data_IF_315060954074
#
_entry.id   IF_315060954074
#
_cell.length_a   1.000
_cell.length_b   1.000
_cell.length_c   1.000
_cell.angle_alpha   90.00
_cell.angle_beta   90.00
_cell.angle_gamma   90.00
#
_symmetry.space_group_name_H-M   'P 1'
#
loop_
_entity.id
_entity.type
_entity.pdbx_description
1 polymer ?
#
# COMPACT_ATOMS: atom_id res chain seq x y z
N UNK A 1 23.22 -0.05 -22.52
CA UNK A 1 22.44 0.26 -21.48
C UNK A 1 22.18 -1.35 -20.85
N UNK A 2 22.50 -1.34 -19.50
CA UNK A 2 22.63 -2.62 -18.21
C UNK A 2 21.62 -3.64 -18.65
N UNK A 3 21.51 -4.48 -19.17
CA UNK A 3 20.64 -6.34 -19.06
C UNK A 3 19.76 -5.52 -17.65
N UNK A 4 19.99 -5.22 -16.88
CA UNK A 4 18.65 -4.82 -15.96
C UNK A 4 17.99 -3.62 -16.54
N UNK A 5 18.54 -2.62 -16.64
CA UNK A 5 17.89 -1.27 -17.00
C UNK A 5 17.20 -1.51 -18.15
N UNK A 6 17.43 -2.39 -19.20
CA UNK A 6 16.55 -2.83 -20.33
C UNK A 6 15.66 -3.61 -20.50
N UNK A 7 15.35 -4.79 -18.94
CA UNK A 7 14.22 -5.16 -18.42
C UNK A 7 13.30 -4.20 -18.00
N UNK A 8 13.71 -3.32 -17.03
CA UNK A 8 13.33 -2.10 -16.16
C UNK A 8 12.11 -1.83 -17.36
N UNK A 9 12.98 -0.65 -18.25
CA UNK A 9 12.50 0.12 -19.16
C UNK A 9 11.13 -0.85 -19.93
N UNK A 10 11.36 -2.41 -20.87
CA UNK A 10 10.35 -2.68 -21.44
C UNK A 10 9.43 -3.27 -20.27
N UNK A 11 9.88 -3.23 -19.34
CA UNK A 11 8.46 -3.81 -18.36
C UNK A 11 7.70 -2.84 -17.77
N UNK A 12 8.20 -1.51 -17.89
CA UNK A 12 7.49 -0.43 -18.16
C UNK A 12 6.73 -0.09 -18.60
N UNK A 13 7.34 0.27 -19.96
CA UNK A 13 6.76 0.84 -21.66
C UNK A 13 5.22 -0.49 -21.46
N UNK A 14 5.45 -1.94 -21.44
CA UNK A 14 4.22 -3.22 -21.37
C UNK A 14 3.24 -2.21 -20.27
N UNK A 15 3.66 -2.29 -18.94
CA UNK A 15 2.69 -1.51 -17.75
C UNK A 15 2.04 -0.37 -17.90
N UNK A 16 2.75 0.52 -18.83
CA UNK A 16 2.02 2.10 -19.81
C UNK A 16 1.22 1.37 -20.73
N UNK A 17 1.18 0.27 -21.03
CA UNK A 17 0.33 0.10 -22.46
C UNK A 17 -1.09 -0.67 -22.10
N UNK A 18 -0.49 -1.09 -20.65
CA UNK A 18 -2.30 -1.84 -19.74
C UNK A 18 -2.47 -0.64 -19.02
N UNK A 19 -1.79 0.23 -18.63
CA UNK A 19 -2.32 1.49 -17.69
C UNK A 19 -3.37 2.52 -19.28
N UNK A 20 -2.60 2.64 -19.63
CA UNK A 20 -3.42 3.37 -20.86
C UNK A 20 -4.82 2.58 -21.61
N UNK A 21 -4.56 1.04 -21.90
CA UNK A 21 -5.79 0.42 -21.87
C UNK A 21 -6.88 0.48 -20.86
N UNK A 22 -6.56 0.73 -19.76
CA UNK A 22 -7.53 1.09 -18.29
C UNK A 22 -8.00 2.31 -18.14
N UNK A 23 -7.13 3.57 -19.12
CA UNK A 23 -7.51 4.75 -19.29
C UNK A 23 -8.97 5.11 -20.48
N UNK A 24 -8.53 4.10 -21.80
CA UNK A 24 -9.55 3.99 -22.84
C UNK A 24 -11.03 3.13 -22.64
N UNK A 25 -10.63 1.68 -21.67
CA UNK A 25 -11.85 0.99 -20.86
C UNK A 25 -12.65 1.57 -20.33
N UNK A 26 -12.47 2.65 -19.39
CA UNK A 26 -13.04 3.64 -18.63
C UNK A 26 -13.85 5.42 -19.84
N UNK A 27 -12.95 5.16 -21.04
CA UNK A 27 -13.61 6.32 -21.61
C UNK A 27 -14.78 5.62 -22.74
N UNK A 28 -15.01 3.63 -22.44
CA UNK A 28 -15.76 3.04 -23.21
C UNK A 28 -15.28 2.97 -24.53
N UNK A 29 -14.08 2.74 -24.52
CA UNK A 29 -13.18 2.20 -25.99
C UNK A 29 -12.73 1.23 -25.62
N UNK A 30 -13.99 -0.06 -26.20
CA UNK A 30 -13.28 -1.45 -26.44
C UNK A 30 -12.44 -1.95 -26.34
N UNK A 31 -11.07 -1.59 -27.99
CA UNK A 31 -9.70 -1.77 -27.76
C UNK A 31 -8.90 -1.70 -26.30
N UNK A 32 -9.23 -0.85 -25.55
CA UNK A 32 -8.55 -1.18 -24.15
C UNK A 32 -8.49 -2.03 -23.46
N UNK A 33 -8.99 -3.02 -23.79
CA UNK A 33 -8.84 -4.61 -23.13
C UNK A 33 -8.21 -4.99 -23.57
N UNK A 34 -7.55 -4.81 -24.98
CA UNK A 34 -6.40 -5.62 -25.35
C UNK A 34 -5.68 -5.55 -25.36
N UNK A 35 -5.13 -3.96 -25.09
CA UNK A 35 -3.71 -3.57 -24.28
C UNK A 35 -3.85 -3.98 -22.76
N UNK A 36 -4.92 -4.33 -21.97
CA UNK A 36 -4.79 -5.03 -20.94
C UNK A 36 -4.44 -5.84 -20.70
N UNK A 37 -5.16 -6.84 -21.80
CA UNK A 37 -5.10 -8.68 -22.14
C UNK A 37 -3.40 -8.82 -22.79
N UNK A 38 -2.69 -7.90 -23.10
CA UNK A 38 -1.43 -7.73 -23.63
C UNK A 38 -0.39 -7.50 -22.67
N UNK A 39 -0.44 -6.05 -22.27
CA UNK A 39 0.12 -5.66 -21.40
C UNK A 39 0.82 -6.14 -20.37
N UNK A 40 -0.60 -6.24 -19.57
CA UNK A 40 -0.19 -7.32 -18.37
C UNK A 40 0.74 -8.37 -18.34
N UNK A 41 0.90 -8.87 -19.15
CA UNK A 41 1.51 -10.49 -18.98
C UNK A 41 2.57 -10.73 -19.68
N UNK A 42 2.73 -9.23 -20.74
CA UNK A 42 3.87 -8.64 -21.32
C UNK A 42 4.65 -7.85 -20.32
N UNK A 43 4.41 -7.14 -19.05
CA UNK A 43 4.99 -6.85 -18.28
C UNK A 43 5.88 -7.71 -17.24
N UNK A 44 5.33 -8.98 -17.02
CA UNK A 44 6.06 -10.06 -16.29
C UNK A 44 7.18 -10.83 -17.17
N UNK A 45 6.49 -10.63 -17.94
CA UNK A 45 7.57 -11.90 -19.41
C UNK A 45 9.12 -10.50 -19.42
N UNK A 46 8.81 -9.17 -19.70
CA UNK A 46 9.65 -8.13 -20.42
C UNK A 46 10.44 -7.97 -19.01
N UNK A 47 10.09 -7.91 -17.70
CA UNK A 47 10.97 -8.08 -16.30
C UNK A 47 11.27 -8.92 -16.13
N UNK A 48 11.53 -10.57 -16.50
CA UNK A 48 12.21 -11.55 -16.36
C UNK A 48 13.28 -11.56 -17.52
N UNK A 49 12.74 -11.64 -18.58
CA UNK A 49 13.60 -11.71 -19.81
C UNK A 49 13.60 -10.18 -20.84
N UNK A 50 13.40 -9.69 -20.71
CA UNK A 50 13.35 -8.80 -21.64
C UNK A 50 14.55 -8.66 -22.40
N UNK A 51 16.08 -8.77 -21.04
CA UNK A 51 17.05 -8.30 -22.16
C UNK A 51 17.98 -10.05 -22.82
N UNK A 52 16.46 -11.21 -22.87
CA UNK A 52 16.59 -12.63 -23.81
C UNK A 52 15.75 -13.04 -24.39
N UNK A 53 15.59 -12.08 -25.56
CA UNK A 53 14.43 -11.85 -26.96
C UNK A 53 15.04 -13.19 -27.68
N UNK A 54 13.81 -13.52 -28.59
CA UNK A 54 14.36 -14.50 -29.58
C UNK A 54 14.12 -16.12 -28.94
N UNK A 55 15.40 -16.75 -29.89
CA UNK A 55 15.41 -18.43 -29.49
C UNK A 55 15.64 -18.05 -27.42
N UNK A 56 16.21 -17.50 -27.05
CA UNK A 56 16.51 -18.02 -25.61
C UNK A 56 15.64 -17.27 -24.47
N UNK A 57 14.41 -16.91 -25.14
CA UNK A 57 13.31 -16.24 -24.19
C UNK A 57 12.81 -17.50 -23.22
N UNK A 58 12.32 -18.35 -23.80
CA UNK A 58 11.19 -19.58 -23.34
C UNK A 58 12.77 -20.19 -22.15
N UNK A 59 13.75 -19.91 -22.36
CA UNK A 59 14.97 -20.86 -21.32
C UNK A 59 15.36 -20.14 -20.58
N UNK A 60 15.27 -18.56 -21.03
CA UNK A 60 15.70 -17.52 -19.57
C UNK A 60 14.39 -17.39 -18.65
N UNK A 61 13.12 -17.05 -19.41
CA UNK A 61 12.03 -17.18 -18.49
C UNK A 61 12.18 -18.25 -17.69
N UNK A 62 11.90 -19.65 -18.14
CA UNK A 62 12.12 -20.68 -17.14
C UNK A 62 13.18 -20.86 -16.36
N UNK A 63 14.15 -20.45 -16.57
CA UNK A 63 15.44 -20.44 -15.40
C UNK A 63 15.04 -19.26 -14.20
N UNK A 64 14.49 -18.25 -14.58
CA UNK A 64 14.88 -16.84 -13.70
C UNK A 64 13.16 -17.32 -13.26
N UNK A 65 12.14 -17.75 -13.68
CA UNK A 65 10.74 -17.93 -12.75
C UNK A 65 10.99 -19.03 -11.99
N UNK A 66 11.88 -20.15 -12.02
CA UNK A 66 12.20 -20.78 -11.40
C UNK A 66 13.15 -20.28 -9.98
N UNK A 67 14.11 -19.53 -10.43
CA UNK A 67 14.78 -18.63 -9.38
C UNK A 67 13.53 -17.60 -8.54
N UNK A 68 13.19 -17.38 -9.07
CA UNK A 68 12.02 -16.15 -8.57
C UNK A 68 10.99 -17.30 -7.55
N UNK A 69 10.08 -17.68 -7.70
CA UNK A 69 9.54 -18.98 -7.18
C UNK A 69 10.22 -19.12 -5.64
N UNK A 70 11.78 -19.80 -6.53
CA UNK A 70 12.05 -20.25 -4.84
C UNK A 70 12.76 -19.10 -4.23
N UNK A 71 13.29 -18.10 -4.44
CA UNK A 71 13.17 -17.06 -3.16
C UNK A 71 11.82 -16.20 -3.14
N UNK A 72 10.89 -16.61 -3.65
CA UNK A 72 10.09 -15.73 -2.69
C UNK A 72 9.42 -16.45 -1.50
N UNK A 73 9.22 -15.78 -0.77
CA UNK A 73 8.68 -15.93 0.91
C UNK A 73 7.36 -16.15 0.48
N UNK A 74 6.49 -16.51 1.73
CA UNK A 74 5.37 -16.15 1.87
C UNK A 74 4.61 -14.80 1.86
N UNK A 75 4.86 -14.15 2.52
CA UNK A 75 4.70 -12.60 2.44
C UNK A 75 5.07 -12.04 1.50
N UNK A 76 6.32 -12.42 0.55
CA UNK A 76 6.29 -11.91 -1.02
C UNK A 76 4.96 -11.74 -1.69
N UNK A 77 4.55 -13.16 -1.76
CA UNK A 77 3.27 -13.99 -2.50
C UNK A 77 2.15 -13.09 -2.11
N UNK A 78 2.32 -12.56 -1.02
CA UNK A 78 0.63 -11.93 -0.13
C UNK A 78 1.33 -10.52 -0.78
N UNK A 79 1.85 -10.05 -0.61
CA UNK A 79 2.50 -8.54 -1.12
C UNK A 79 2.05 -8.45 -2.41
N UNK A 80 2.58 -9.60 -3.41
CA UNK A 80 2.28 -9.94 -4.61
C UNK A 80 0.31 -9.99 -5.20
N UNK A 81 -0.03 -10.46 -4.17
CA UNK A 81 -1.71 -10.23 -4.29
C UNK A 81 -2.54 -9.53 -3.99
N UNK A 82 -1.75 -8.77 -2.87
CA UNK A 82 -2.73 -7.63 -2.50
C UNK A 82 -2.35 -6.72 -3.55
N UNK A 83 -1.38 -6.22 -4.38
CA UNK A 83 -1.30 -5.63 -5.72
C UNK A 83 -2.03 -5.90 -6.82
N UNK A 84 -2.16 -7.38 -7.03
CA UNK A 84 -2.95 -7.85 -7.88
C UNK A 84 -4.67 -7.31 -7.56
N UNK A 85 -4.95 -7.67 -6.52
CA UNK A 85 -6.30 -6.88 -6.07
C UNK A 85 -7.00 -5.83 -6.65
N UNK A 86 -5.71 -5.02 -6.61
CA UNK A 86 -5.80 -3.27 -6.84
C UNK A 86 -6.04 -3.47 -7.91
N UNK A 87 -5.33 -3.86 -9.65
CA UNK A 87 -5.77 -3.96 -10.63
C UNK A 87 -7.12 -3.96 -11.43
N UNK A 88 -8.03 -4.68 -10.74
CA UNK A 88 -9.44 -4.79 -11.02
C UNK A 88 -10.05 -3.42 -11.12
N UNK A 89 -9.65 -2.49 -9.78
CA UNK A 89 -10.60 -1.96 -8.62
C UNK A 89 -11.26 -0.37 -10.10
N UNK A 90 -10.28 -0.20 -10.57
CA UNK A 90 -10.58 1.20 -11.72
C UNK A 90 -11.53 1.18 -12.38
N UNK A 91 -11.68 -0.92 -12.83
CA UNK A 91 -12.60 -1.27 -13.92
C UNK A 91 -14.17 -1.53 -13.59
N UNK A 92 -13.67 -1.97 -11.98
CA UNK A 92 -14.69 -2.84 -11.12
C UNK A 92 -15.26 -1.98 -10.26
N UNK A 93 -16.07 -0.38 -10.45
CA UNK A 93 -16.17 -0.21 -9.18
C UNK A 93 -17.41 -0.62 -8.14
N UNK A 94 -18.54 -1.50 -8.95
CA UNK A 94 -19.40 -2.28 -7.57
C UNK A 94 -18.20 -3.59 -6.85
N UNK A 95 -17.33 -3.70 -7.59
CA UNK A 95 -16.53 -5.00 -6.70
C UNK A 95 -15.79 -4.31 -5.26
N UNK A 96 -15.34 -2.52 -5.27
CA UNK A 96 -14.70 -2.19 -5.00
C UNK A 96 -14.82 -2.86 -3.55
N UNK A 97 -15.18 -2.60 -2.18
CA UNK A 97 -15.52 -3.28 -1.02
C UNK A 97 -14.86 -4.69 -0.61
N UNK A 98 -14.89 -5.84 -1.83
CA UNK A 98 -14.90 -7.34 -1.90
C UNK A 98 -13.26 -7.21 -1.84
N UNK A 99 -13.44 -6.21 -2.98
CA UNK A 99 -11.51 -6.20 -3.75
C UNK A 99 -10.63 -5.40 -2.66
N UNK A 100 -11.23 -4.19 -1.63
CA UNK A 100 -10.37 -3.68 -0.94
C UNK A 100 -10.11 -4.49 0.49
N UNK A 101 -11.38 -5.12 0.86
CA UNK A 101 -11.23 -6.68 2.23
C UNK A 101 -10.32 -7.45 1.47
N UNK A 102 -9.95 -8.30 0.13
CA UNK A 102 -9.49 -8.81 -0.05
C UNK A 102 -7.86 -8.55 -0.30
N UNK A 103 -7.48 -7.16 -0.78
CA UNK A 103 -6.44 -6.69 -0.78
C UNK A 103 -5.59 -6.65 0.62
N UNK A 104 -6.46 -5.79 1.43
CA UNK A 104 -6.51 -5.31 2.63
C UNK A 104 -5.77 -6.54 3.53
N UNK A 105 -6.80 -7.58 3.57
CA UNK A 105 -6.72 -8.74 4.42
C UNK A 105 -5.31 -9.37 3.80
N UNK A 106 -4.77 -9.36 2.47
CA UNK A 106 -3.25 -9.85 1.90
C UNK A 106 -2.40 -9.10 2.72
N UNK A 107 -2.69 -7.90 2.80
CA UNK A 107 -1.61 -6.77 3.37
C UNK A 107 -1.37 -7.36 4.67
N UNK A 108 -2.28 -7.01 5.75
CA UNK A 108 -2.36 -7.68 6.65
C UNK A 108 -1.48 -9.40 6.96
N UNK A 109 -1.98 -10.27 6.34
CA UNK A 109 -1.54 -11.22 6.36
C UNK A 109 0.29 -11.95 6.15
N UNK A 110 0.08 -10.61 5.13
CA UNK A 110 1.86 -10.38 4.14
C UNK A 110 2.80 -9.48 5.85
N UNK A 111 1.80 -9.05 6.21
CA UNK A 111 2.48 -7.95 7.40
C UNK A 111 2.37 -9.28 8.72
N UNK A 112 1.93 -9.84 8.96
CA UNK A 112 1.81 -11.07 9.86
C UNK A 112 2.98 -11.94 9.74
N UNK A 113 2.94 -12.84 8.51
CA UNK A 113 3.99 -14.08 8.00
C UNK A 113 5.53 -13.12 7.50
N UNK A 114 5.46 -11.76 7.44
CA UNK A 114 6.73 -10.96 7.82
C UNK A 114 7.27 -10.83 9.18
N UNK A 115 6.38 -10.69 10.28
CA UNK A 115 6.92 -10.80 11.28
C UNK A 115 6.96 -12.19 12.11
N UNK A 116 6.43 -13.15 11.53
CA UNK A 116 6.72 -14.53 12.04
C UNK A 116 8.06 -14.96 12.01
N UNK A 117 8.54 -14.20 10.96
CA UNK A 117 9.24 -14.78 10.19
C UNK A 117 10.81 -14.24 10.74
N UNK A 118 10.30 -12.60 11.37
CA UNK A 118 11.63 -12.52 12.08
C UNK A 118 11.64 -12.15 13.54
N UNK A 119 10.13 -12.38 14.59
CA UNK A 119 10.37 -12.22 15.72
C UNK A 119 9.42 -13.39 16.14
N UNK A 120 9.07 -14.11 15.58
CA UNK A 120 8.57 -15.29 16.23
C UNK A 120 6.73 -15.49 16.69
N UNK A 121 5.97 -16.32 16.13
CA UNK A 121 4.49 -16.57 15.79
C UNK A 121 3.70 -15.89 17.27
N UNK A 122 4.19 -15.86 17.89
CA UNK A 122 3.57 -15.53 19.56
C UNK A 122 3.68 -13.82 19.57
N UNK A 123 5.04 -13.86 19.24
CA UNK A 123 5.16 -11.81 19.52
C UNK A 123 4.19 -11.48 17.86
N UNK A 124 4.70 -11.85 16.70
CA UNK A 124 3.96 -11.39 15.68
C UNK A 124 2.17 -11.10 15.74
N UNK A 125 1.78 -12.22 16.58
CA UNK A 125 0.67 -12.29 17.22
C UNK A 125 -0.01 -11.00 17.62
N UNK A 126 1.03 -11.05 18.67
CA UNK A 126 0.88 -9.87 19.97
C UNK A 126 0.85 -8.34 18.64
N UNK A 127 1.71 -8.37 18.09
CA UNK A 127 1.61 -6.76 17.87
C UNK A 127 0.47 -6.87 16.47
N UNK A 128 0.51 -7.66 16.26
CA UNK A 128 -1.11 -7.76 15.19
C UNK A 128 -1.94 -7.23 15.90
N UNK A 129 -2.21 -8.21 17.28
CA UNK A 129 -3.35 -7.61 18.09
C UNK A 129 -3.47 -6.27 18.62
N UNK A 130 -2.17 -5.73 18.94
CA UNK A 130 -1.81 -4.25 18.99
C UNK A 130 -1.93 -3.49 18.24
N UNK A 131 -1.53 -3.77 16.95
CA UNK A 131 -2.09 -2.46 15.78
C UNK A 131 -3.50 -3.00 15.52
N UNK A 132 -4.07 -3.83 15.21
CA UNK A 132 -5.50 -4.15 15.13
C UNK A 132 -6.32 -3.38 16.46
N UNK A 133 -6.23 -4.08 17.34
CA UNK A 133 -7.14 -3.09 18.70
C UNK A 133 -6.92 -2.10 19.02
N UNK A 134 -5.60 -1.24 18.79
CA UNK A 134 -5.81 0.11 18.92
C UNK A 134 -6.31 0.89 17.78
N UNK A 135 -6.08 0.38 16.59
CA UNK A 135 -6.64 0.94 14.99
C UNK A 135 -7.95 0.78 15.49
N UNK A 136 -8.75 -0.12 16.13
CA UNK A 136 -10.03 -0.26 16.14
C UNK A 136 -10.59 0.66 17.33
N UNK A 137 -9.95 0.63 18.03
CA UNK A 137 -10.11 1.52 19.85
C UNK A 137 -10.08 2.82 19.10
N UNK A 138 -9.58 3.62 18.61
CA UNK A 138 -9.18 5.11 17.77
C UNK A 138 -10.54 5.30 16.79
N UNK A 139 -10.74 4.31 16.29
CA UNK A 139 -11.57 4.43 15.37
C UNK A 139 -13.07 4.48 15.86
N UNK A 140 -13.22 3.94 16.51
CA UNK A 140 -14.38 3.76 17.57
C UNK A 140 -15.15 5.24 18.01
N UNK A 141 -13.55 5.64 18.74
CA UNK A 141 -13.83 6.66 19.64
C UNK A 141 -13.72 7.97 18.90
N UNK A 142 -13.26 7.95 17.48
CA UNK A 142 -13.32 8.79 15.90
C UNK A 142 -14.43 8.98 16.45
N UNK A 143 -15.06 8.04 15.73
CA UNK A 143 -16.51 8.22 15.27
C UNK A 143 -17.57 8.71 16.24
N UNK A 144 -17.37 8.23 17.58
CA UNK A 144 -18.19 8.47 18.32
C UNK A 144 -18.25 10.10 18.70
N UNK A 145 -17.13 10.58 19.19
CA UNK A 145 -16.66 11.51 19.89
C UNK A 145 -15.60 12.82 18.91
N UNK A 146 -15.47 12.54 17.55
CA UNK A 146 -14.62 13.20 17.09
C UNK A 146 -13.45 13.05 17.32
N UNK A 147 -12.32 12.71 18.75
CA UNK A 147 -11.51 12.35 18.63
C UNK A 147 -10.67 11.35 18.35
N UNK A 148 -9.67 10.89 17.90
CA UNK A 148 -8.66 11.92 17.19
C UNK A 148 -8.73 12.99 16.26
N UNK A 149 -9.79 12.23 15.41
CA UNK A 149 -9.65 12.81 13.75
C UNK A 149 -10.39 13.76 13.25
N UNK A 150 -11.46 14.23 13.91
CA UNK A 150 -12.46 15.29 13.61
C UNK A 150 -13.38 14.47 13.61
N UNK A 151 -15.34 15.17 13.33
CA UNK A 151 -16.51 14.88 13.13
C UNK A 151 -16.58 14.19 11.80
N UNK A 152 -16.61 12.66 11.94
CA UNK A 152 -16.89 12.04 10.88
C UNK A 152 -18.02 10.72 10.85
N UNK A 153 -18.37 10.28 9.78
CA UNK A 153 -19.43 8.90 10.21
C UNK A 153 -18.91 8.30 8.56
N UNK A 154 -18.93 6.69 9.29
CA UNK A 154 -18.60 5.84 8.22
C UNK A 154 -19.89 5.69 7.07
N UNK A 155 -20.64 5.82 6.60
CA UNK A 155 -21.49 6.34 6.18
C UNK A 155 -22.06 4.55 4.88
N UNK A 156 -21.40 4.67 4.03
CA UNK A 156 -21.36 3.03 2.99
C UNK A 156 -20.66 2.12 3.26
N UNK A 157 -20.32 2.21 4.86
CA UNK A 157 -19.33 1.09 5.03
C UNK A 157 -18.82 0.21 4.19
N UNK A 158 -17.87 -0.47 3.38
CA UNK A 158 -17.50 -1.39 2.65
C UNK A 158 -17.75 -2.94 4.25
N UNK A 159 -18.37 -3.43 3.86
CA UNK A 159 -18.41 -4.72 4.49
C UNK A 159 -17.36 -5.53 4.58
N UNK A 160 -17.19 -6.54 5.86
CA UNK A 160 -17.49 -6.40 7.05
C UNK A 160 -17.21 -5.92 7.56
N UNK A 161 -17.91 -5.07 8.72
CA UNK A 161 -17.60 -3.64 9.68
C UNK A 161 -17.45 -4.46 11.29
N UNK A 162 -16.83 -4.58 11.71
CA UNK A 162 -16.34 -4.49 13.22
C UNK A 162 -16.86 -3.48 14.27
N UNK A 163 -18.11 -3.37 15.06
CA UNK A 163 -18.51 -2.36 15.81
C UNK A 163 -19.01 -0.87 14.71
N UNK A 164 -19.18 -1.38 13.46
CA UNK A 164 -19.51 -0.42 13.02
C UNK A 164 -17.99 0.58 12.64
N UNK A 165 -17.03 -0.22 12.51
CA UNK A 165 -15.97 0.54 12.17
C UNK A 165 -15.64 -0.83 10.70
N UNK A 166 -15.40 -0.72 9.46
CA UNK A 166 -14.72 -1.14 8.08
C UNK A 166 -13.72 -1.64 9.06
N UNK A 167 -13.85 -3.60 8.48
CA UNK A 167 -12.70 -4.27 9.00
C UNK A 167 -11.16 -3.80 8.36
N UNK A 168 -10.93 -3.24 6.80
CA UNK A 168 -10.07 -2.83 6.22
C UNK A 168 -9.28 -1.84 7.10
N UNK A 169 -9.89 -0.87 8.19
CA UNK A 169 -9.28 0.38 8.58
C UNK A 169 -8.67 -0.39 9.87
N UNK A 170 -8.70 -1.26 10.55
CA UNK A 170 -8.18 -2.00 11.85
C UNK A 170 -6.78 -2.32 11.10
N UNK A 171 -6.74 -3.64 10.05
CA UNK A 171 -5.86 -4.48 9.26
C UNK A 171 -5.27 -3.75 8.70
N UNK A 172 -5.48 -2.12 8.22
CA UNK A 172 -4.71 -1.10 7.56
C UNK A 172 -3.64 -0.48 8.72
N UNK A 173 -4.31 -0.01 9.90
CA UNK A 173 -3.57 0.27 11.14
C UNK A 173 -2.61 -0.61 10.98
N UNK A 174 -2.91 -1.96 11.62
CA UNK A 174 -1.23 -2.89 11.78
C UNK A 174 -0.30 -3.01 10.20
N UNK A 175 -0.97 -3.55 9.34
CA UNK A 175 0.24 -3.29 8.29
C UNK A 175 0.66 -2.64 7.63
N UNK A 176 0.57 -1.54 7.64
CA UNK A 176 0.98 0.27 7.44
C UNK A 176 2.22 0.62 8.33
N UNK A 177 1.37 0.35 9.75
CA UNK A 177 1.98 0.69 10.54
C UNK A 177 3.77 0.52 10.89
N UNK A 178 3.79 -1.23 10.58
CA UNK A 178 4.69 -2.10 10.26
C UNK A 178 5.61 -1.42 9.37
N UNK A 179 4.85 -1.35 7.71
CA UNK A 179 5.95 -0.95 6.52
C UNK A 179 6.52 0.29 7.14
N UNK A 180 5.41 1.48 7.49
CA UNK A 180 6.39 2.81 8.17
C UNK A 180 7.52 2.52 9.24
N UNK A 181 7.02 1.92 10.19
CA UNK A 181 8.11 1.65 11.07
C UNK A 181 9.68 0.94 10.45
N UNK A 182 9.17 0.08 9.26
CA UNK A 182 10.72 -0.06 8.77
C UNK A 182 11.22 0.36 7.91
N UNK A 183 10.45 1.58 7.04
CA UNK A 183 11.20 2.77 6.18
C UNK A 183 11.44 3.65 7.42
N UNK A 184 10.47 4.05 8.01
CA UNK A 184 11.70 5.17 9.03
C UNK A 184 12.69 4.75 9.38
N UNK A 185 13.05 3.26 9.76
CA UNK A 185 14.47 3.04 10.79
C UNK A 185 14.11 2.40 11.95
N UNK A 186 12.98 2.84 12.19
CA UNK A 186 12.26 2.56 13.49
C UNK A 186 12.17 4.23 13.76
N UNK A 187 12.40 5.42 13.46
CA UNK A 187 12.18 6.49 13.93
C UNK A 187 10.84 6.33 14.15
N UNK A 188 10.05 6.77 15.26
CA UNK A 188 8.45 6.57 15.51
C UNK A 188 7.80 8.06 14.55
N UNK A 189 8.23 8.97 14.67
CA UNK A 189 7.36 10.35 14.48
C UNK A 189 7.85 9.93 12.75
N UNK A 190 8.84 9.81 12.13
CA UNK A 190 9.00 9.54 11.09
C UNK A 190 7.73 8.50 10.00
N UNK A 191 8.01 7.09 11.20
CA UNK A 191 6.41 6.67 10.39
C UNK A 191 5.55 7.32 10.81
N UNK A 192 4.81 8.05 11.60
CA UNK A 192 3.67 8.81 11.71
C UNK A 192 3.69 9.22 10.42
N UNK A 193 4.69 10.68 9.82
CA UNK A 193 4.71 10.60 8.43
C UNK A 193 4.29 10.25 7.24
N UNK A 194 5.09 9.22 7.13
CA UNK A 194 4.57 8.00 5.84
C UNK A 194 3.38 7.47 6.21
N UNK A 195 2.40 7.66 7.21
CA UNK A 195 1.23 7.17 7.21
C UNK A 195 0.27 8.31 7.25
N UNK A 196 0.71 9.57 7.59
CA UNK A 196 -0.15 10.85 7.18
C UNK A 196 -0.06 10.63 5.41
N UNK A 197 1.67 10.54 4.86
CA UNK A 197 1.48 10.57 3.61
C UNK A 197 0.30 9.84 2.84
N UNK A 198 0.33 8.94 3.25
CA UNK A 198 -0.59 7.57 2.37
C UNK A 198 -1.69 8.06 2.71
N UNK A 199 -2.32 8.61 3.81
CA UNK A 199 -3.81 9.21 4.28
C UNK A 199 -4.19 10.02 3.28
N UNK A 200 -3.17 11.39 2.79
CA UNK A 200 -3.47 12.12 1.84
C UNK A 200 -4.18 11.62 0.62
N UNK A 201 -3.53 10.38 0.74
CA UNK A 201 -3.72 9.57 -1.14
C UNK A 201 -5.62 8.91 -0.41
N UNK A 202 -5.73 8.49 0.67
CA UNK A 202 -6.83 7.35 0.89
C UNK A 202 -7.57 8.89 1.18
N UNK A 203 -7.69 9.44 1.54
CA UNK A 203 -9.15 10.41 1.77
C UNK A 203 -9.88 10.97 0.58
N UNK A 204 -8.89 11.63 -0.50
CA UNK A 204 -9.94 11.35 -1.76
C UNK A 204 -10.45 10.54 -2.20
N UNK A 205 -10.46 8.66 -2.49
CA UNK A 205 -10.37 7.79 -2.33
C UNK A 205 -11.66 7.65 -2.08
N UNK A 206 -11.69 7.25 -0.44
CA UNK A 206 -12.88 7.19 -0.05
C UNK A 206 -14.02 8.18 0.26
N UNK A 207 -14.11 9.18 0.46
CA UNK A 207 -14.60 10.20 0.29
C UNK A 207 -15.93 10.40 -1.15
N UNK A 208 -14.44 9.77 -2.37
CA UNK A 208 -15.29 10.06 -3.83
C UNK A 208 -16.29 9.28 -3.44
N UNK A 209 -15.73 7.90 -3.23
CA UNK A 209 -16.65 6.34 -2.70
C UNK A 209 -18.01 6.51 -1.82
N UNK A 210 -18.12 7.67 -1.07
CA UNK A 210 -19.27 7.79 0.18
C UNK A 210 -18.73 6.92 0.84
N UNK A 211 -17.59 6.60 1.20
CA UNK A 211 -17.20 5.61 2.68
C UNK A 211 -16.79 6.56 3.94
N UNK A 212 -16.48 7.50 3.77
CA UNK A 212 -16.18 8.45 4.45
C UNK A 212 -17.29 10.02 4.11
N UNK A 213 -18.01 10.63 5.18
CA UNK A 213 -18.26 11.47 5.28
C UNK A 213 -17.98 12.19 6.77
N UNK A 214 -16.77 13.42 5.99
CA UNK A 214 -16.55 14.55 7.27
C UNK A 214 -17.84 15.63 7.38
N UNK A 215 -18.04 16.16 8.69
CA UNK A 215 -18.82 17.35 8.61
C UNK A 215 -18.11 18.05 9.89
N UNK A 216 -16.81 18.09 9.65
CA UNK A 216 -15.97 19.30 9.93
C UNK A 216 -16.30 20.47 9.46
N UNK A 217 -16.20 21.51 10.24
CA UNK A 217 -16.42 23.04 9.76
C UNK A 217 -15.69 23.83 9.01
N UNK A 218 -14.27 23.27 9.00
CA UNK A 218 -13.32 23.53 8.70
C UNK A 218 -12.18 22.15 8.20
N UNK A 219 -12.57 21.91 7.39
CA UNK A 219 -12.34 20.89 6.18
C UNK A 219 -10.98 21.43 5.48
N UNK A 220 -9.98 20.31 5.66
CA UNK A 220 -8.42 21.30 5.11
C UNK A 220 -8.30 20.32 3.76
N UNK A 221 -8.63 18.67 3.42
CA UNK A 221 -8.14 17.92 2.33
C UNK A 221 -9.18 16.78 2.15
N UNK A 222 -9.97 16.51 0.81
CA UNK A 222 -11.19 16.35 0.41
C UNK A 222 -12.00 16.22 1.71
N UNK A 223 -12.54 16.82 2.27
CA UNK A 223 -13.37 17.30 3.17
C UNK A 223 -12.99 17.01 4.80
N UNK A 224 -11.58 16.07 5.32
CA UNK A 224 -10.64 16.01 6.68
C UNK A 224 -10.05 17.01 6.84
N UNK A 225 -10.67 17.48 8.12
CA UNK A 225 -9.98 18.92 9.09
C UNK A 225 -8.42 18.40 9.00
N UNK A 226 -7.46 19.67 9.72
CA UNK A 226 -6.19 19.67 10.08
C UNK A 226 -6.59 18.44 11.09
N UNK A 227 -7.14 18.55 12.01
CA UNK A 227 -7.15 17.17 13.40
C UNK A 227 -6.85 15.72 13.10
N UNK A 228 -7.18 15.32 11.12
CA UNK A 228 -7.27 14.20 10.91
C UNK A 228 -5.72 13.86 10.86
N UNK A 229 -5.11 14.63 9.76
CA UNK A 229 -3.49 14.45 9.99
C UNK A 229 -2.96 14.44 11.12
N UNK A 230 -2.57 14.96 11.90
CA UNK A 230 -2.25 15.02 13.43
C UNK A 230 -2.91 14.05 13.80
N UNK A 231 -3.78 13.48 14.39
CA UNK A 231 -4.21 12.49 14.53
C UNK A 231 -3.56 11.15 14.14
N UNK A 232 -4.24 10.85 12.98
CA UNK A 232 -3.08 10.04 12.04
C UNK A 232 -1.80 9.89 12.53
N UNK A 233 -0.89 11.41 12.33
CA UNK A 233 0.35 11.12 12.61
C UNK A 233 0.79 10.83 14.72
N UNK A 234 0.12 11.02 15.48
CA UNK A 234 -0.04 10.81 16.68
C UNK A 234 -0.13 9.22 17.01
N UNK A 235 -0.87 8.42 16.30
CA UNK A 235 -1.45 7.19 16.60
C UNK A 235 -0.75 6.02 16.25
N UNK A 236 -0.19 6.89 14.36
CA UNK A 236 1.10 5.89 13.60
C UNK A 236 2.09 5.98 14.53
N UNK A 237 3.03 7.25 15.02
CA UNK A 237 3.84 7.18 15.62
C UNK A 237 4.19 6.41 16.71
N UNK A 238 3.32 6.43 17.45
CA UNK A 238 2.77 5.91 18.98
C UNK A 238 3.02 4.24 18.88
N UNK A 239 2.17 3.71 17.86
CA UNK A 239 2.05 2.18 17.52
C UNK A 239 3.64 2.10 16.84
N UNK A 240 4.06 2.70 16.22
CA UNK A 240 5.37 2.76 15.60
C UNK A 240 6.13 2.27 16.31
N UNK A 241 6.62 3.17 17.54
CA UNK A 241 7.10 3.19 19.00
C UNK A 241 6.98 2.00 19.49
N UNK A 242 5.65 1.54 19.55
CA UNK A 242 5.20 0.36 20.20
C UNK A 242 5.62 -0.71 19.56
N UNK A 243 5.69 -1.10 18.30
CA UNK A 243 6.11 -2.39 18.00
C UNK A 243 8.12 -2.03 17.82
N UNK A 244 8.78 -1.14 17.63
CA UNK A 244 9.75 -1.22 17.53
C UNK A 244 10.56 -1.27 19.36
N UNK A 245 9.66 -1.11 20.16
CA UNK A 245 10.09 -1.46 21.74
C UNK A 245 9.52 -2.75 21.75
N UNK A 246 8.58 -3.46 21.39
CA UNK A 246 8.11 -5.11 21.72
C UNK A 246 8.81 -5.88 21.05
N UNK A 247 9.44 -5.40 19.71
CA UNK A 247 10.45 -6.13 18.45
C UNK A 247 11.74 -5.51 18.52
N UNK A 248 12.57 -5.74 19.39
CA UNK A 248 13.95 -4.66 19.13
C UNK A 248 14.65 -5.24 17.97
N UNK A 249 14.53 -6.69 17.52
CA UNK A 249 15.02 -6.96 16.32
C UNK A 249 14.58 -6.59 14.89
N UNK A 250 13.21 -5.97 16.06
CA UNK A 250 12.61 -5.47 13.57
C UNK A 250 13.14 -5.11 12.39
N UNK A 251 14.19 -3.84 13.82
CA UNK A 251 14.90 -2.87 12.91
C UNK A 251 16.03 -2.67 13.73
N UNK A 252 17.45 -3.53 12.53
CA UNK A 252 18.49 -3.61 12.98
C UNK A 252 19.63 -2.88 12.74
N UNK A 253 20.54 -3.12 12.43
CA UNK A 253 21.95 -2.48 11.66
C UNK A 253 22.03 -3.22 9.75
N UNK A 254 22.33 -2.15 9.24
CA UNK A 254 22.25 -2.29 7.64
C UNK A 254 22.99 -3.62 7.90
N UNK A 255 23.91 -4.14 7.98
CA UNK A 255 24.79 -5.36 7.85
C UNK A 255 23.72 -6.60 7.61
N UNK A 256 23.20 -6.69 8.86
CA UNK A 256 22.30 -7.74 9.11
C UNK A 256 20.45 -7.90 8.49
N UNK A 257 20.42 -6.91 7.66
CA UNK A 257 18.82 -6.63 7.15
C UNK A 257 19.11 -7.54 6.35
N UNK A 258 17.87 -8.38 5.98
CA UNK A 258 17.63 -8.85 4.02
C UNK A 258 17.66 -7.67 2.99
N UNK A 259 17.71 -7.86 1.92
CA UNK A 259 18.09 -7.09 0.41
C UNK A 259 16.38 -6.65 0.29
N UNK A 260 15.29 -7.19 0.98
CA UNK A 260 13.87 -7.14 0.77
C UNK A 260 13.16 -6.97 2.16
N UNK A 261 12.98 -6.38 2.18
CA UNK A 261 11.62 -6.46 3.90
C UNK A 261 9.98 -5.51 3.52
N UNK A 262 9.25 -5.78 4.48
CA UNK A 262 7.67 -5.67 3.81
C UNK A 262 7.38 -4.07 3.93
N UNK A 263 8.44 -3.33 3.59
CA UNK A 263 8.60 -1.61 3.32
C UNK A 263 8.80 -1.89 1.86
N UNK A 264 8.23 -2.78 1.37
CA UNK A 264 7.98 -2.95 -0.60
C UNK A 264 6.71 -2.44 -0.66
N UNK A 265 5.77 -3.06 0.51
CA UNK A 265 4.26 -2.89 0.62
C UNK A 265 3.66 -1.20 -0.02
N UNK A 266 4.63 -0.26 0.48
CA UNK A 266 4.45 1.18 0.94
C UNK A 266 4.90 1.63 -0.48
N UNK A 267 5.90 0.59 -1.50
CA UNK A 267 6.15 1.42 -2.64
C UNK A 267 5.02 0.62 -3.73
N UNK A 268 4.49 -0.25 -3.45
CA UNK A 268 3.18 -0.64 -4.25
C UNK A 268 2.13 0.51 -3.56
N UNK A 269 1.64 0.90 -2.32
CA UNK A 269 0.69 1.62 -2.31
C UNK A 269 1.35 3.09 -3.12
N UNK A 270 2.84 3.01 -3.04
CA UNK A 270 2.79 4.61 -3.99
C UNK A 270 2.73 4.62 -5.23
N UNK A 271 2.57 3.61 -6.03
CA UNK A 271 2.19 3.78 -7.09
C UNK A 271 0.63 3.29 -7.69
N UNK A 272 -0.15 2.54 -6.90
CA UNK A 272 -1.11 2.25 -7.16
C UNK A 272 -1.87 3.04 -6.37
N UNK A 273 -2.14 4.25 -5.58
CA UNK A 273 -3.11 4.81 -4.55
C UNK A 273 -2.37 6.59 -5.70
N UNK A 274 -1.52 7.07 -6.26
CA UNK A 274 -2.11 7.71 -7.00
C UNK A 274 -2.54 7.13 -8.51
N UNK A 275 -1.92 6.53 -9.07
CA UNK A 275 -2.82 5.79 -10.75
C UNK A 275 -4.18 5.35 -10.49
N UNK A 276 -4.58 5.04 -8.90
CA UNK A 276 -6.11 4.51 -9.05
C UNK A 276 -6.81 6.20 -8.91
N UNK A 277 -6.13 7.01 -8.53
CA UNK A 277 -6.80 8.16 -8.65
C UNK A 277 -6.88 8.69 -9.89
N UNK A 278 -5.82 9.31 -10.40
CA UNK A 278 -5.77 9.13 -12.17
C UNK A 278 -7.20 8.10 -12.41
N UNK A 279 -7.23 6.98 -12.91
CA UNK A 279 -8.30 6.66 -13.30
C UNK A 279 -9.81 6.73 -12.67
N UNK A 280 -9.93 7.14 -11.68
CA UNK A 280 -10.96 7.65 -11.29
C UNK A 280 -11.40 8.76 -11.78
N UNK A 281 -10.68 9.76 -11.91
CA UNK A 281 -10.15 11.18 -12.48
C UNK A 281 -10.44 12.39 -11.74
N UNK A 282 -9.69 12.08 -10.49
CA UNK A 282 -8.89 13.00 -9.87
C UNK A 282 -7.28 12.98 -9.90
N UNK A 283 -7.52 13.38 -10.86
CA UNK A 283 -5.78 14.01 -11.12
C UNK A 283 -4.61 14.80 -10.25
N UNK A 284 -5.67 15.95 -10.04
CA UNK A 284 -5.24 16.68 -8.50
C UNK A 284 -4.96 16.20 -7.53
N UNK A 285 -5.61 15.45 -6.72
CA UNK A 285 -5.40 14.35 -6.08
C UNK A 285 -4.38 13.56 -5.73
N UNK A 286 -4.48 12.77 -7.18
CA UNK A 286 -3.31 11.81 -7.49
C UNK A 286 -1.89 12.89 -7.63
N UNK A 287 -1.72 14.15 -8.26
CA UNK A 287 -0.39 14.43 -8.47
C UNK A 287 0.13 15.25 -6.73
N UNK A 288 -1.09 15.33 -5.88
CA UNK A 288 -0.55 15.96 -4.48
C UNK A 288 -0.12 14.68 -3.97
N UNK A 289 -1.00 13.33 -3.90
CA UNK A 289 -0.80 12.37 -3.15
C UNK A 289 0.75 12.01 -3.44
N UNK A 290 1.01 11.63 -4.84
CA UNK A 290 2.33 11.21 -5.41
C UNK A 290 3.44 12.02 -4.76
N UNK A 291 3.25 13.63 -4.96
CA UNK A 291 4.60 14.09 -4.23
C UNK A 291 4.52 14.18 -2.97
N UNK A 292 3.52 14.51 -2.29
CA UNK A 292 3.47 13.78 -0.50
C UNK A 292 4.33 12.39 -0.66
N UNK A 293 3.81 11.64 -0.70
CA UNK A 293 3.93 10.25 -0.93
C UNK A 293 5.74 9.70 -0.74
N UNK A 294 6.10 10.49 -2.26
CA UNK A 294 7.87 10.22 -3.01
C UNK A 294 8.43 11.64 -1.51
N UNK A 295 7.74 12.76 -1.34
CA UNK A 295 8.66 13.83 -0.34
C UNK A 295 9.07 12.68 0.94
N UNK A 296 7.92 11.99 1.30
CA UNK A 296 7.76 11.69 2.85
C UNK A 296 8.88 10.39 2.23
N UNK A 297 9.08 9.54 1.33
CA UNK A 297 10.05 8.20 0.98
C UNK A 297 11.19 8.71 0.86
N UNK A 298 12.06 9.94 0.58
CA UNK A 298 12.67 10.85 0.24
C UNK A 298 13.53 11.40 1.49
N UNK A 299 12.78 11.50 1.96
CA UNK A 299 13.08 11.91 4.02
C UNK A 299 13.70 10.54 4.37
N UNK A 300 12.27 9.80 4.32
CA UNK A 300 12.79 8.28 5.02
C UNK A 300 14.55 7.47 4.60
N UNK A 301 14.61 8.26 2.77
CA UNK A 301 16.09 7.35 2.74
C UNK A 301 17.23 8.21 3.18
N UNK A 302 17.06 9.83 3.20
CA UNK A 302 17.96 10.80 3.26
C UNK A 302 17.91 10.35 4.47
N UNK A 303 17.39 10.16 6.02
CA UNK A 303 17.90 10.59 6.92
C UNK A 303 17.99 8.55 7.64
N UNK A 304 17.79 7.58 6.54
CA UNK A 304 18.30 6.29 7.01
C UNK A 304 19.87 6.32 6.30
N UNK A 305 20.59 7.28 5.63
CA UNK A 305 21.92 7.24 5.46
C UNK A 305 22.98 7.43 7.10
N UNK A 306 22.21 7.88 8.21
CA UNK A 306 22.59 8.46 9.31
C UNK A 306 22.96 7.27 10.13
N UNK A 307 22.77 6.48 10.13
CA UNK A 307 23.19 4.70 10.58
C UNK A 307 23.21 3.57 10.19
#
# INVERSE_FOLDING_TARGET
MSPALLRLTLSVAALGLAFLGAVLVRRGLGPGWLLIALGLPLTAVLALAGDALGPALRGTLRRRTGLLVRQMRPWLWLTGLCAALKIPVPLWPEGFPLLALLSTGALGLAALAYLEERVGAWRALGLAALGFGVGLGVELLGSQTGWPFGVYSYATTPAPALLGVPLIVPLGWFALTLCAALLAGGRAWLAGLLLVAWDVGLEPLMTAAGYWHWTDPRPLWAGAPLQNFVGWWAVGAGLAWAFVRLAPGLVGPRSARPRLTFAVAYLVETFFLPGGLVLVGRVREAAVTLLVMLGALALAWALRGDR
#
